data_IF_557605739728
#
_entry.id   IF_557605739728
#
_cell.length_a   1.000
_cell.length_b   1.000
_cell.length_c   1.000
_cell.angle_alpha   90.00
_cell.angle_beta   90.00
_cell.angle_gamma   90.00
#
_symmetry.space_group_name_H-M   'P 1'
#
loop_
_entity.id
_entity.type
_entity.pdbx_description
1 polymer ?
#
# COMPACT_ATOMS: atom_id res chain seq x y z
N UNK A 1 -0.89 14.40 0.65
CA UNK A 1 -0.22 13.67 -0.63
C UNK A 1 -0.54 12.69 -0.95
N UNK A 2 -1.17 12.35 -2.33
CA UNK A 2 -1.95 10.64 -2.49
C UNK A 2 -1.25 9.53 -2.29
N UNK A 3 -0.24 9.60 -2.73
CA UNK A 3 1.28 8.39 -2.62
C UNK A 3 1.13 7.96 -1.26
N UNK A 4 1.51 8.95 0.10
CA UNK A 4 1.50 8.59 1.42
C UNK A 4 0.42 7.84 1.63
N UNK A 5 -1.15 8.66 1.70
CA UNK A 5 -2.75 7.99 1.51
C UNK A 5 -2.54 6.31 1.15
N UNK A 6 -1.52 6.16 0.12
CA UNK A 6 -1.77 5.01 -0.70
C UNK A 6 -0.78 3.66 -0.02
N UNK A 7 0.52 4.61 0.76
CA UNK A 7 1.04 3.33 1.23
C UNK A 7 0.49 2.84 2.39
N UNK A 8 0.07 4.04 3.34
CA UNK A 8 -0.23 3.66 4.75
C UNK A 8 -1.86 3.08 4.60
N UNK A 9 -2.37 2.83 3.41
CA UNK A 9 -3.56 1.79 3.09
C UNK A 9 -2.87 0.70 2.64
N UNK A 10 -2.16 0.49 1.88
CA UNK A 10 -1.33 -0.58 1.53
C UNK A 10 -0.72 -1.23 2.84
N UNK A 11 0.24 -0.58 3.92
CA UNK A 11 0.53 -1.21 5.04
C UNK A 11 -0.42 -1.77 5.47
N UNK A 12 -1.40 -0.89 5.56
CA UNK A 12 -2.55 -1.04 6.71
C UNK A 12 -3.35 -2.76 6.58
N UNK A 13 -3.62 -2.93 5.10
CA UNK A 13 -4.55 -3.85 4.27
C UNK A 13 -3.66 -4.94 4.10
N UNK A 14 -2.35 -5.05 3.79
CA UNK A 14 -1.49 -5.95 3.61
C UNK A 14 -1.12 -6.66 4.87
N UNK A 15 -0.83 -5.70 6.12
CA UNK A 15 -0.78 -6.48 7.82
C UNK A 15 -1.99 -7.34 8.13
N UNK A 16 -2.58 -6.71 8.27
CA UNK A 16 -4.14 -7.49 8.60
C UNK A 16 -4.69 -8.62 7.37
N UNK A 17 -4.09 -8.55 6.01
CA UNK A 17 -4.51 -9.68 5.18
C UNK A 17 -4.05 -10.87 5.80
N UNK A 18 -2.11 -10.70 5.73
CA UNK A 18 -1.72 -11.96 6.46
C UNK A 18 -1.80 -12.27 8.09
N UNK A 19 -1.90 -11.31 9.14
CA UNK A 19 -2.70 -11.66 10.49
C UNK A 19 -3.80 -12.26 10.17
N UNK A 20 -5.20 -11.99 8.92
CA UNK A 20 -5.79 -13.02 8.80
C UNK A 20 -5.39 -14.37 8.41
N UNK A 21 -4.89 -14.05 7.71
CA UNK A 21 -3.95 -15.51 7.24
C UNK A 21 -3.08 -16.45 8.41
N UNK A 22 -3.33 -16.09 9.25
CA UNK A 22 -2.52 -16.72 10.27
C UNK A 22 -0.77 -16.58 10.29
N UNK A 23 -0.24 -15.64 9.08
CA UNK A 23 1.08 -15.32 8.76
C UNK A 23 1.98 -15.32 10.03
N UNK A 24 3.10 -15.23 10.04
CA UNK A 24 3.72 -15.45 11.01
C UNK A 24 4.77 -13.72 10.96
N UNK A 25 5.66 -13.23 11.80
CA UNK A 25 5.49 -11.97 11.83
C UNK A 25 6.38 -11.43 10.19
N UNK A 26 7.05 -12.31 10.20
CA UNK A 26 8.18 -11.76 8.68
C UNK A 26 7.29 -11.69 7.80
N UNK A 27 6.11 -12.75 7.80
CA UNK A 27 5.09 -12.69 6.19
C UNK A 27 4.49 -11.36 6.86
N UNK A 28 3.58 -11.07 8.18
CA UNK A 28 2.84 -9.83 7.92
C UNK A 28 4.29 -8.66 7.60
N UNK A 29 5.30 -8.56 8.10
CA UNK A 29 5.84 -7.47 7.28
C UNK A 29 6.09 -7.59 6.14
N UNK A 30 6.16 -8.63 5.31
CA UNK A 30 6.60 -8.47 4.21
C UNK A 30 4.97 -8.23 3.41
N UNK A 31 3.78 -8.58 3.88
CA UNK A 31 2.43 -8.78 3.54
C UNK A 31 2.03 -6.78 3.14
N UNK A 32 2.84 -6.44 4.48
CA UNK A 32 2.59 -4.81 4.49
C UNK A 32 3.77 -3.78 3.69
N UNK A 33 4.85 -4.35 3.89
CA UNK A 33 5.51 -3.69 3.06
C UNK A 33 5.55 -3.65 1.81
N UNK A 34 5.21 -4.80 0.83
CA UNK A 34 5.02 -5.40 -0.60
C UNK A 34 3.50 -4.46 -0.84
N UNK A 35 2.46 -4.74 -0.46
CA UNK A 35 1.09 -3.84 -0.47
C UNK A 35 1.39 -2.34 -0.18
N UNK A 36 2.12 -1.91 0.65
CA UNK A 36 2.40 -0.09 0.91
C UNK A 36 2.83 0.41 -0.08
N UNK A 37 4.25 -0.33 -1.38
CA UNK A 37 4.64 -0.48 -2.59
C UNK A 37 3.50 -0.26 -3.15
N UNK A 38 2.95 -1.65 -3.21
CA UNK A 38 1.87 -1.63 -4.56
C UNK A 38 0.72 -0.20 -4.67
N UNK A 39 0.03 0.02 -3.29
CA UNK A 39 -0.80 1.13 -2.96
C UNK A 39 -0.08 2.34 -3.32
N UNK A 40 1.14 2.59 -2.89
CA UNK A 40 2.26 4.02 -3.16
C UNK A 40 2.21 4.09 -5.01
N UNK A 41 2.35 3.18 -5.11
CA UNK A 41 2.66 3.29 -6.71
C UNK A 41 1.36 3.40 -7.29
N UNK A 42 0.60 3.01 -6.90
CA UNK A 42 -0.51 3.49 -7.44
C UNK A 42 -1.18 4.72 -7.58
N UNK A 43 -0.68 5.52 -5.60
CA UNK A 43 -1.10 6.70 -5.71
C UNK A 43 -0.18 7.76 -6.30
N UNK A 44 1.05 7.27 -7.03
CA UNK A 44 1.80 8.04 -7.56
C UNK A 44 1.55 8.42 -8.87
N UNK A 45 1.20 7.27 -9.98
CA UNK A 45 0.44 6.91 -11.50
C UNK A 45 -1.12 8.10 -10.94
N UNK A 46 -2.10 7.91 -10.15
CA UNK A 46 -3.14 8.15 -9.81
C UNK A 46 -2.37 10.10 -9.77
N UNK A 47 -1.52 10.43 -9.41
CA UNK A 47 -0.83 12.24 -8.45
C UNK A 47 -0.86 12.16 -10.13
N UNK A 48 -0.08 12.25 -10.85
CA UNK A 48 0.59 12.57 -12.31
C UNK A 48 -0.64 12.69 -12.94
N UNK A 49 -1.87 11.13 -13.06
CA UNK A 49 -2.80 11.49 -14.14
C UNK A 49 -3.97 12.93 -13.87
N UNK A 50 -4.02 13.51 -12.07
CA UNK A 50 -4.23 14.35 -12.17
C UNK A 50 -4.08 15.68 -12.40
N UNK A 51 -2.87 15.80 -11.96
CA UNK A 51 -1.56 17.09 -12.46
C UNK A 51 -1.56 17.08 -14.14
N UNK A 52 -1.91 15.88 -14.42
CA UNK A 52 -1.61 16.11 -16.78
C UNK A 52 -3.38 16.21 -16.95
N UNK A 53 -4.59 15.96 -16.18
CA UNK A 53 -5.68 16.12 -16.69
C UNK A 53 -6.82 17.86 -16.16
N UNK A 54 -6.01 18.43 -15.24
CA UNK A 54 -6.40 19.61 -14.50
C UNK A 54 -5.12 21.02 -15.38
#
# INVERSE_FOLDING_TARGET
MIVIAGVIIGVLWGALLARRRKGRGFDIAQYAVGFGIAFGLLGMILTVILERMV
#
